data_IF_161261660947
#
_entry.id   IF_161261660947
#
_cell.length_a   1.000
_cell.length_b   1.000
_cell.length_c   1.000
_cell.angle_alpha   90.00
_cell.angle_beta   90.00
_cell.angle_gamma   90.00
#
_symmetry.space_group_name_H-M   'P 1'
#
loop_
_entity.id
_entity.type
_entity.pdbx_description
1 polymer ?
#
# COMPACT_ATOMS: atom_id res chain seq x y z
N UNK A 1 -3.06 16.06 27.76
CA UNK A 1 -2.12 15.01 27.28
C UNK A 1 -2.66 14.00 26.28
N UNK A 2 -2.04 14.30 24.90
CA UNK A 2 -2.55 13.29 23.89
C UNK A 2 -1.61 12.25 23.93
N UNK A 3 -2.57 11.19 24.15
CA UNK A 3 -1.59 9.57 24.38
C UNK A 3 -1.48 9.57 22.63
N UNK A 4 -0.44 9.28 22.00
CA UNK A 4 0.14 8.52 21.21
C UNK A 4 -0.78 6.83 21.54
N UNK A 5 -1.77 6.74 20.20
CA UNK A 5 -2.22 5.70 20.09
C UNK A 5 -1.63 4.73 19.07
N UNK A 6 -0.31 4.37 18.67
CA UNK A 6 0.60 3.45 18.17
C UNK A 6 -0.01 2.11 18.26
N UNK A 7 -0.36 1.19 17.11
CA UNK A 7 -0.07 0.13 16.61
C UNK A 7 0.81 -0.34 16.05
N UNK A 8 2.06 -0.99 16.55
CA UNK A 8 3.03 -1.84 15.62
C UNK A 8 3.08 -3.14 15.43
N UNK A 9 3.10 -3.97 14.51
CA UNK A 9 3.09 -4.98 14.52
C UNK A 9 4.42 -5.61 13.19
N UNK A 10 5.77 -5.81 14.00
CA UNK A 10 6.66 -6.24 13.35
C UNK A 10 6.98 -8.05 13.68
N UNK A 11 7.35 -8.75 12.52
CA UNK A 11 7.57 -9.91 11.93
C UNK A 11 8.69 -9.76 12.19
N UNK A 12 9.69 -10.26 13.41
CA UNK A 12 11.05 -10.70 13.49
C UNK A 12 11.35 -12.48 13.34
N UNK A 13 12.24 -12.33 12.56
CA UNK A 13 12.60 -13.98 12.43
C UNK A 13 13.93 -13.09 13.34
N UNK A 14 13.74 -15.02 14.68
CA UNK A 14 15.06 -15.13 14.84
C UNK A 14 15.63 -17.04 14.17
N UNK A 15 15.48 -16.72 13.16
CA UNK A 15 15.60 -17.68 12.53
C UNK A 15 17.11 -18.14 11.93
N UNK A 16 17.66 -19.57 12.03
CA UNK A 16 19.39 -19.75 11.54
C UNK A 16 18.54 -20.19 10.31
N UNK A 17 19.92 -19.98 9.02
CA UNK A 17 19.40 -20.73 7.51
C UNK A 17 19.27 -21.85 7.72
N UNK A 18 19.33 -22.81 8.07
CA UNK A 18 18.93 -24.12 8.29
C UNK A 18 17.47 -24.40 8.55
N UNK A 19 16.85 -23.37 9.27
CA UNK A 19 14.83 -23.37 9.33
C UNK A 19 14.12 -22.81 8.05
N UNK A 20 15.37 -22.51 6.96
CA UNK A 20 14.60 -22.43 5.70
C UNK A 20 14.88 -23.91 5.04
N UNK A 21 15.43 -25.03 5.14
CA UNK A 21 14.89 -26.24 4.87
C UNK A 21 14.19 -26.80 4.75
N UNK A 22 12.63 -26.54 4.40
CA UNK A 22 11.49 -26.87 4.02
C UNK A 22 10.53 -26.56 3.79
N UNK A 23 9.25 -27.31 3.70
CA UNK A 23 8.34 -26.70 2.81
C UNK A 23 7.64 -25.40 2.96
N UNK A 24 7.68 -24.30 2.38
CA UNK A 24 6.70 -23.51 2.57
C UNK A 24 5.31 -23.64 3.13
N UNK A 25 5.18 -22.94 4.56
CA UNK A 25 4.00 -23.30 5.26
C UNK A 25 2.68 -23.33 4.75
N UNK A 26 1.49 -23.50 5.02
CA UNK A 26 0.13 -23.50 4.26
C UNK A 26 -0.01 -21.89 4.36
N UNK A 27 -0.48 -21.59 3.74
CA UNK A 27 -0.90 -20.33 3.41
C UNK A 27 -2.13 -19.66 4.66
N UNK A 28 -2.50 -20.41 5.28
CA UNK A 28 -3.26 -20.03 6.45
C UNK A 28 -2.44 -19.69 7.37
N UNK A 29 -1.40 -20.36 7.77
CA UNK A 29 -0.07 -19.61 8.61
C UNK A 29 0.83 -18.07 8.34
N UNK A 30 0.46 -17.73 7.01
CA UNK A 30 1.41 -16.32 6.61
C UNK A 30 0.15 -15.45 5.81
N UNK A 31 -0.97 -15.70 6.57
CA UNK A 31 -1.62 -14.30 6.33
C UNK A 31 -2.03 -13.84 7.42
N UNK A 32 -1.97 -12.59 7.46
CA UNK A 32 -2.15 -11.29 8.80
C UNK A 32 -3.13 -10.88 8.01
N UNK A 33 -3.88 -10.46 8.74
CA UNK A 33 -4.98 -9.95 8.80
C UNK A 33 -4.89 -9.07 10.19
N UNK A 34 -5.55 -7.81 9.83
CA UNK A 34 -5.27 -6.78 10.94
C UNK A 34 -6.91 -5.93 10.63
N UNK A 35 -7.38 -5.80 11.80
CA UNK A 35 -8.97 -5.06 11.99
C UNK A 35 -8.77 -3.62 12.42
N UNK A 36 -8.86 -2.74 11.84
CA UNK A 36 -8.68 -1.26 12.02
C UNK A 36 -10.49 -1.00 12.72
N UNK A 37 -10.60 -0.15 13.58
CA UNK A 37 -11.73 0.91 13.31
C UNK A 37 -12.27 1.58 12.51
N UNK A 38 -13.20 1.72 12.11
CA UNK A 38 -13.37 2.63 11.25
C UNK A 38 -13.28 4.18 11.27
N UNK A 39 -13.18 4.53 12.10
CA UNK A 39 -12.67 5.90 12.79
C UNK A 39 -11.72 6.66 13.00
N UNK A 40 -10.90 7.65 13.01
CA UNK A 40 -9.58 8.68 14.12
C UNK A 40 -8.60 7.52 13.40
N UNK A 41 -8.58 7.03 12.08
CA UNK A 41 -7.06 6.93 11.50
C UNK A 41 -6.46 8.00 11.29
N UNK A 42 -5.44 8.29 11.40
CA UNK A 42 -4.33 9.12 11.26
C UNK A 42 -3.67 8.48 9.71
N UNK A 43 -2.83 7.51 10.06
CA UNK A 43 -2.13 7.06 8.99
C UNK A 43 -1.66 5.55 9.32
N UNK A 44 -1.48 4.98 7.99
CA UNK A 44 -1.07 3.64 7.63
C UNK A 44 -0.08 3.66 7.26
N UNK A 45 1.05 2.58 7.64
CA UNK A 45 2.11 2.57 7.13
C UNK A 45 2.67 0.81 7.21
N UNK A 46 2.60 0.13 5.79
CA UNK A 46 2.52 -1.62 6.00
C UNK A 46 3.34 -1.72 5.12
N UNK A 47 4.50 -2.63 5.19
CA UNK A 47 5.20 -3.12 4.25
C UNK A 47 5.61 -4.96 4.37
N UNK A 48 5.89 -5.20 3.01
CA UNK A 48 6.10 -7.04 3.01
C UNK A 48 7.37 -7.17 2.24
N UNK A 49 7.82 -8.30 2.22
CA UNK A 49 8.19 -9.22 1.57
C UNK A 49 7.52 -10.55 1.23
N UNK A 50 7.72 -10.76 -0.52
CA UNK A 50 7.10 -12.32 -1.01
C UNK A 50 5.76 -12.09 -1.23
N UNK A 51 4.69 -11.38 -0.56
CA UNK A 51 3.09 -11.95 -0.26
C UNK A 51 2.64 -10.19 -0.94
N UNK A 52 1.30 -10.29 -1.06
CA UNK A 52 0.73 -9.34 -1.42
C UNK A 52 0.23 -8.03 -0.35
N UNK A 53 0.03 -6.53 -0.25
CA UNK A 53 -0.73 -6.25 0.48
C UNK A 53 -2.68 -6.04 0.17
N UNK A 54 -3.21 -5.90 1.06
CA UNK A 54 -4.39 -5.51 0.23
C UNK A 54 -5.52 -4.65 1.60
N UNK A 55 -5.41 -3.38 1.61
CA UNK A 55 -6.43 -2.33 2.04
C UNK A 55 -8.12 -2.74 1.43
N UNK A 56 -8.68 -2.45 2.52
CA UNK A 56 -9.91 -2.36 1.37
C UNK A 56 -10.83 -1.18 2.76
N UNK A 57 -12.00 -0.15 1.82
CA UNK A 57 -12.45 0.82 2.56
C UNK A 57 -12.22 1.05 3.62
N UNK A 58 -11.11 1.71 4.10
CA UNK A 58 -10.80 2.61 5.44
C UNK A 58 -10.39 4.15 4.87
N UNK A 59 -10.65 4.98 6.04
CA UNK A 59 -10.14 6.18 5.71
C UNK A 59 -9.16 6.90 6.31
N UNK A 60 -8.03 7.39 6.12
CA UNK A 60 -7.11 7.84 7.07
C UNK A 60 -7.28 9.37 6.47
N UNK A 61 -6.54 10.37 7.95
CA UNK A 61 -7.15 11.72 8.20
C UNK A 61 -5.64 12.27 7.15
N UNK A 62 -4.49 11.82 7.32
CA UNK A 62 -3.38 11.90 7.09
C UNK A 62 -2.49 11.24 5.97
N UNK A 63 -2.14 10.37 6.02
CA UNK A 63 -1.13 9.44 5.09
C UNK A 63 -1.51 7.87 5.08
N UNK A 64 -1.36 7.19 4.14
CA UNK A 64 -1.45 5.87 3.80
C UNK A 64 0.04 5.56 2.67
N UNK A 65 1.13 4.10 3.52
CA UNK A 65 2.01 3.85 2.47
C UNK A 65 1.74 2.73 2.34
N UNK A 66 2.27 2.16 1.26
CA UNK A 66 1.82 0.72 1.22
C UNK A 66 3.20 0.35 0.31
N UNK A 67 4.27 -0.66 0.61
CA UNK A 67 4.95 -0.76 0.37
C UNK A 67 5.44 -2.51 0.17
N UNK A 68 5.29 -2.97 -1.19
CA UNK A 68 5.41 -4.54 -1.11
C UNK A 68 6.94 -5.11 -2.25
N UNK A 69 8.11 -6.19 -1.86
CA UNK A 69 8.79 -6.69 -2.70
C UNK A 69 8.92 -8.45 -2.69
N UNK A 70 8.00 -8.34 -4.53
CA UNK A 70 7.80 -9.69 -4.48
C UNK A 70 6.33 -9.96 -4.31
N UNK A 71 5.39 -9.28 -4.24
CA UNK A 71 4.10 -9.73 -4.67
C UNK A 71 3.24 -7.86 -4.51
N UNK A 72 2.09 -7.98 -5.08
CA UNK A 72 1.47 -6.80 -5.09
C UNK A 72 1.02 -6.26 -4.04
N UNK A 73 0.26 -4.70 -4.63
CA UNK A 73 -0.15 -3.32 -3.43
C UNK A 73 -1.81 -3.08 -3.97
N UNK A 74 -2.40 -3.89 -2.95
CA UNK A 74 -4.08 -3.66 -3.86
C UNK A 74 -4.90 -2.63 -2.88
N UNK A 75 -5.10 -1.39 -3.17
CA UNK A 75 -5.77 -0.86 -2.67
C UNK A 75 -7.67 -0.55 -3.29
N UNK A 76 -8.48 -0.87 -2.01
CA UNK A 76 -10.30 -0.81 -2.51
C UNK A 76 -10.60 0.03 -1.88
N UNK A 77 -11.10 1.47 -2.35
CA UNK A 77 -11.78 2.50 -2.21
C UNK A 77 -11.15 3.10 -1.00
N UNK A 78 -9.54 3.17 -0.88
CA UNK A 78 -8.70 3.90 -0.05
C UNK A 78 -8.63 5.72 -0.01
N UNK A 79 -9.18 6.05 0.97
CA UNK A 79 -8.94 7.70 1.20
C UNK A 79 -7.82 7.92 2.17
N UNK A 80 -7.17 8.64 1.35
CA UNK A 80 -6.08 9.35 2.47
C UNK A 80 -6.12 10.85 2.40
N UNK A 81 -6.10 11.32 3.31
CA UNK A 81 -6.61 13.18 3.69
C UNK A 81 -5.55 13.98 3.32
N UNK A 82 -4.39 13.15 3.12
CA UNK A 82 -2.68 14.07 2.68
C UNK A 82 -2.34 13.22 1.95
N UNK A 83 -1.83 12.31 1.84
CA UNK A 83 -0.62 11.39 0.97
C UNK A 83 -0.83 9.84 1.06
N UNK A 84 -0.83 8.91 -0.59
CA UNK A 84 -1.28 7.94 -1.19
C UNK A 84 0.18 7.86 -1.83
N UNK A 85 1.16 6.53 -1.09
CA UNK A 85 2.15 6.02 -1.50
C UNK A 85 2.41 4.96 -1.56
N UNK A 86 2.31 4.40 -2.92
CA UNK A 86 2.72 3.00 -3.20
C UNK A 86 3.48 2.73 -4.11
N UNK A 87 4.48 1.73 -3.19
CA UNK A 87 5.49 0.90 -4.16
C UNK A 87 4.94 -0.59 -4.04
N UNK A 88 5.67 -1.00 -5.59
CA UNK A 88 5.50 -2.64 -5.67
C UNK A 88 6.76 -2.54 -6.46
N UNK A 89 7.96 -3.72 -5.94
CA UNK A 89 8.84 -4.23 -6.84
C UNK A 89 8.20 -5.81 -6.86
N UNK A 90 8.48 -6.24 -8.17
CA UNK A 90 8.19 -7.52 -8.81
C UNK A 90 6.56 -7.97 -8.55
N UNK A 91 5.93 -6.92 -8.75
CA UNK A 91 4.06 -7.21 -8.59
C UNK A 91 3.61 -5.72 -9.07
N UNK A 92 2.43 -6.07 -8.87
CA UNK A 92 1.86 -4.94 -9.82
C UNK A 92 1.21 -3.82 -8.17
N UNK A 93 0.64 -2.69 -8.66
CA UNK A 93 -0.30 -1.45 -8.23
C UNK A 93 -1.96 -1.72 -8.31
N UNK A 94 -2.93 -2.17 -8.01
CA UNK A 94 -3.81 -1.94 -8.28
C UNK A 94 -5.11 -1.51 -7.26
N UNK A 95 -6.03 -0.93 -7.69
CA UNK A 95 -7.05 -0.40 -7.29
C UNK A 95 -7.87 0.47 -7.34
N UNK A 96 -8.75 1.22 -6.57
CA UNK A 96 -9.54 2.28 -6.45
C UNK A 96 -8.79 3.39 -5.26
N UNK A 97 -8.83 4.81 -5.56
CA UNK A 97 -8.87 5.52 -4.31
C UNK A 97 -9.39 6.67 -4.47
N UNK A 98 -10.22 7.51 -2.63
CA UNK A 98 -11.34 7.74 -2.95
C UNK A 98 -11.00 9.31 -3.23
N UNK A 99 -11.84 10.06 -3.98
CA UNK A 99 -11.50 11.39 -4.37
C UNK A 99 -11.67 11.73 -5.92
N UNK A 100 -11.71 12.82 -6.45
CA UNK A 100 -11.68 13.14 -8.21
C UNK A 100 -9.95 13.68 -8.77
N UNK A 101 -9.93 13.15 -9.71
CA UNK A 101 -8.92 12.97 -10.51
C UNK A 101 -8.28 14.45 -10.27
N UNK A 102 -8.55 15.76 -9.83
CA UNK A 102 -8.20 17.06 -10.10
C UNK A 102 -7.78 17.13 -7.78
N UNK A 103 -7.98 16.31 -7.73
CA UNK A 103 -8.04 16.47 -5.90
C UNK A 103 -6.22 15.65 -6.30
N UNK A 104 -5.68 15.08 -6.56
CA UNK A 104 -4.43 14.75 -6.71
C UNK A 104 -3.54 15.08 -7.71
N UNK A 105 -2.50 15.33 -6.95
CA UNK A 105 -0.94 15.64 -7.72
C UNK A 105 -0.18 14.26 -7.67
N UNK A 106 0.08 13.78 -8.89
CA UNK A 106 0.19 12.32 -9.38
C UNK A 106 1.87 11.97 -10.01
N UNK A 107 2.31 11.80 -9.00
CA UNK A 107 4.20 11.06 -9.63
C UNK A 107 3.94 9.66 -9.61
N UNK A 108 4.22 9.31 -10.31
CA UNK A 108 4.51 7.61 -11.13
C UNK A 108 5.48 7.18 -11.66
N UNK A 109 6.35 6.48 -11.56
CA UNK A 109 7.52 6.18 -11.52
C UNK A 109 7.35 4.52 -12.23
N UNK A 110 7.62 4.05 -13.11
CA UNK A 110 7.00 2.67 -13.84
C UNK A 110 8.75 2.37 -14.88
N UNK A 111 9.17 1.25 -14.26
CA UNK A 111 10.52 0.73 -15.18
C UNK A 111 10.03 -0.41 -16.28
N UNK A 112 9.00 -0.97 -15.59
CA UNK A 112 8.89 -2.20 -16.47
C UNK A 112 7.50 -2.67 -16.11
N UNK A 113 6.67 -2.36 -17.45
CA UNK A 113 5.24 -3.08 -17.57
C UNK A 113 4.48 -1.28 -17.81
N UNK A 114 3.16 -1.34 -17.66
CA UNK A 114 2.35 -0.27 -18.17
C UNK A 114 1.49 0.38 -16.91
N UNK A 115 1.24 1.84 -16.84
CA UNK A 115 0.17 2.42 -16.39
C UNK A 115 -0.50 3.43 -16.85
N UNK A 116 -2.04 3.64 -15.94
CA UNK A 116 -3.31 4.27 -16.61
C UNK A 116 -2.77 5.62 -15.55
N UNK A 117 -1.75 5.90 -15.24
CA UNK A 117 -1.52 7.27 -14.74
C UNK A 117 -0.52 8.09 -15.33
N UNK A 118 -0.61 9.19 -15.72
CA UNK A 118 0.78 10.19 -16.24
C UNK A 118 2.17 10.19 -15.46
N UNK A 119 3.34 10.04 -15.83
CA UNK A 119 4.48 10.35 -14.86
C UNK A 119 4.19 12.04 -13.74
N UNK A 120 3.59 12.61 -14.02
CA UNK A 120 3.56 13.66 -13.75
C UNK A 120 2.33 14.79 -13.70
N UNK A 121 1.77 14.63 -12.24
CA UNK A 121 0.08 15.65 -12.99
C UNK A 121 0.64 16.58 -11.15
N UNK A 122 0.77 17.97 -11.55
CA UNK A 122 0.43 19.17 -10.54
C UNK A 122 -1.33 19.64 -9.91
N UNK A 123 -1.04 20.38 -8.63
CA UNK A 123 -2.22 21.49 -8.67
C UNK A 123 -3.34 20.69 -8.00
N UNK A 124 -3.04 19.31 -7.40
CA UNK A 124 -4.29 18.54 -6.67
C UNK A 124 -3.74 18.82 -5.10
N UNK A 125 -4.50 18.97 -4.13
CA UNK A 125 -4.56 19.32 -2.99
C UNK A 125 -3.23 17.90 -2.11
N UNK A 126 -4.45 16.55 -2.82
CA UNK A 126 -3.54 15.26 -1.89
C UNK A 126 -1.96 14.88 -3.04
N UNK A 127 -1.09 14.23 -2.51
CA UNK A 127 -0.44 13.74 -2.94
C UNK A 127 -0.54 12.07 -3.66
N UNK A 128 -0.33 11.51 -4.43
CA UNK A 128 -0.24 10.37 -4.99
C UNK A 128 1.36 9.76 -5.54
N UNK A 129 2.21 9.03 -4.72
CA UNK A 129 3.00 8.83 -4.95
C UNK A 129 3.15 7.31 -5.76
N UNK A 130 3.47 6.93 -7.02
CA UNK A 130 3.14 5.80 -6.82
C UNK A 130 4.63 4.68 -7.83
N UNK A 131 4.91 3.71 -7.40
CA UNK A 131 6.36 3.27 -7.62
C UNK A 131 6.61 2.41 -7.69
N UNK A 132 6.66 1.81 -9.54
CA UNK A 132 7.00 0.68 -10.01
C UNK A 132 7.71 -0.22 -10.37
N UNK A 133 8.73 -1.46 -10.15
CA UNK A 133 9.55 -1.61 -11.03
C UNK A 133 9.40 -2.82 -12.06
N UNK A 134 8.94 -3.61 -11.70
CA UNK A 134 8.38 -4.53 -12.56
C UNK A 134 7.00 -4.97 -12.37
N UNK A 135 5.99 -4.83 -13.13
CA UNK A 135 4.61 -4.85 -12.89
C UNK A 135 4.40 -3.63 -13.44
N UNK A 136 2.24 -4.04 -13.32
CA UNK A 136 1.74 -2.54 -13.73
C UNK A 136 0.58 -2.01 -12.75
N UNK A 137 0.55 -0.77 -13.05
CA UNK A 137 -0.21 0.08 -12.95
C UNK A 137 -1.52 0.97 -12.64
N UNK A 138 -2.43 0.46 -12.01
CA UNK A 138 -3.89 0.19 -12.61
C UNK A 138 -4.88 1.01 -11.18
N UNK A 139 -5.08 2.11 -11.12
CA UNK A 139 -5.76 2.69 -10.13
C UNK A 139 -6.92 3.87 -10.75
N UNK A 140 -8.40 3.35 -10.33
CA UNK A 140 -9.57 4.17 -10.38
C UNK A 140 -9.29 5.67 -9.11
N UNK A 141 -10.38 6.51 -9.77
CA UNK A 141 -10.64 7.55 -9.11
C UNK A 141 -11.99 7.19 -8.53
N UNK A 142 -12.22 7.24 -7.32
CA UNK A 142 -13.83 7.23 -6.84
C UNK A 142 -14.46 8.17 -6.05
N UNK A 143 -15.75 8.57 -6.20
CA UNK A 143 -16.11 9.01 -4.97
C UNK A 143 -17.03 8.15 -4.10
#
# INVERSE_FOLDING_TARGET
>A
MTLEKELTVTLTYNKEWTDFIGTKPSAEYRKIRIGLPDSLLSSLSASTTNESITVRSLSFSESVSLASNGGSVICERVNAGKSLSLTAKDGDISGSVVGGWDDYSISCTIKKGESNLPESKEGGEKSLTVDCNNGDVNIEFVK
#
